data_IF_573981232275
#
_entry.id   IF_573981232275
#
_cell.length_a   1.000
_cell.length_b   1.000
_cell.length_c   1.000
_cell.angle_alpha   90.00
_cell.angle_beta   90.00
_cell.angle_gamma   90.00
#
_symmetry.space_group_name_H-M   'P 1'
#
loop_
_entity.id
_entity.type
_entity.pdbx_description
1 polymer ?
#
# COMPACT_ATOMS: atom_id res chain seq x y z
N UNK A 1 -21.73 -0.76 46.37
CA UNK A 1 -20.46 -0.52 45.75
C UNK A 1 -19.47 -1.63 46.15
N UNK A 2 -19.86 -2.84 45.00
CA UNK A 2 -19.03 -4.22 44.76
C UNK A 2 -18.87 -4.32 44.22
N UNK A 3 -17.27 -4.56 43.99
CA UNK A 3 -16.20 -5.17 42.62
C UNK A 3 -17.06 -6.13 41.81
N UNK A 4 -17.33 -6.25 40.95
CA UNK A 4 -17.35 -7.46 40.19
C UNK A 4 -16.04 -8.05 39.69
N UNK A 5 -15.05 -9.54 39.90
CA UNK A 5 -14.09 -9.96 39.55
C UNK A 5 -14.17 -10.24 38.43
N UNK A 6 -13.07 -9.64 37.57
CA UNK A 6 -12.74 -9.75 36.33
C UNK A 6 -12.13 -10.63 36.02
N UNK A 7 -12.76 -12.03 35.86
CA UNK A 7 -12.39 -13.26 35.25
C UNK A 7 -12.22 -13.15 33.88
N UNK A 8 -10.63 -12.66 33.74
CA UNK A 8 -10.15 -12.80 32.03
C UNK A 8 -9.69 -14.34 31.79
N UNK A 9 -10.43 -15.37 31.54
CA UNK A 9 -10.52 -16.06 31.13
C UNK A 9 -9.51 -15.87 29.57
N UNK A 10 -8.32 -16.16 29.97
CA UNK A 10 -7.23 -16.24 28.56
C UNK A 10 -7.49 -17.83 28.45
N UNK A 11 -8.06 -18.26 27.24
CA UNK A 11 -7.50 -19.37 26.90
C UNK A 11 -6.40 -20.49 27.20
N UNK A 12 -5.54 -20.90 28.19
CA UNK A 12 -4.82 -21.43 27.98
C UNK A 12 -3.90 -22.40 27.11
N UNK A 13 -2.85 -22.04 26.68
CA UNK A 13 -2.08 -23.21 25.70
C UNK A 13 -1.42 -23.96 26.56
N UNK A 14 -2.11 -25.42 25.99
CA UNK A 14 -1.43 -26.16 26.98
C UNK A 14 0.24 -26.28 26.63
N UNK A 15 1.19 -25.99 27.21
CA UNK A 15 2.21 -26.09 26.93
C UNK A 15 2.60 -27.07 28.60
N UNK A 16 4.02 -28.17 28.28
CA UNK A 16 4.33 -29.04 29.51
C UNK A 16 5.11 -28.52 30.46
N UNK A 17 4.66 -28.36 31.60
CA UNK A 17 4.96 -27.85 32.72
C UNK A 17 6.44 -28.39 33.23
N UNK A 18 7.16 -27.22 33.61
CA UNK A 18 8.60 -27.54 34.01
C UNK A 18 9.21 -28.78 34.88
N UNK A 19 8.42 -29.58 35.85
CA UNK A 19 8.50 -30.58 36.43
C UNK A 19 9.29 -29.68 38.01
N UNK A 20 9.98 -30.63 38.60
CA UNK A 20 11.13 -29.95 39.48
C UNK A 20 12.16 -29.03 39.96
N UNK A 21 12.00 -28.33 37.79
CA UNK A 21 12.48 -26.96 37.78
C UNK A 21 11.61 -26.00 37.60
N UNK A 22 12.07 -24.70 37.49
CA UNK A 22 12.13 -23.00 37.87
C UNK A 22 11.39 -23.12 35.99
N UNK A 23 10.73 -23.22 35.72
CA UNK A 23 9.63 -22.77 34.56
C UNK A 23 9.30 -21.06 34.51
N UNK A 24 8.60 -20.57 32.87
CA UNK A 24 8.45 -19.48 33.32
C UNK A 24 7.03 -19.62 33.58
N UNK A 25 6.09 -18.41 34.34
CA UNK A 25 5.33 -17.97 35.04
C UNK A 25 4.38 -18.34 33.68
N UNK A 26 3.23 -19.18 33.98
CA UNK A 26 2.44 -19.37 33.21
C UNK A 26 1.43 -18.75 32.71
N UNK A 27 0.38 -17.74 33.94
CA UNK A 27 -0.06 -16.61 33.44
C UNK A 27 0.45 -15.37 32.90
N UNK A 28 2.04 -15.24 32.89
CA UNK A 28 2.90 -14.29 32.19
C UNK A 28 2.74 -14.24 30.62
N UNK A 29 3.18 -16.32 30.36
CA UNK A 29 3.20 -16.53 29.15
C UNK A 29 1.73 -16.24 28.49
N UNK A 30 0.90 -16.38 28.89
CA UNK A 30 -0.67 -16.87 28.63
C UNK A 30 -1.04 -15.49 27.54
N UNK A 31 -0.87 -14.22 28.84
CA UNK A 31 -1.79 -13.36 28.86
C UNK A 31 -0.34 -12.55 27.03
N UNK A 32 0.82 -12.78 27.60
CA UNK A 32 1.56 -12.26 26.17
C UNK A 32 1.40 -12.97 25.03
N UNK A 33 0.74 -14.13 24.72
CA UNK A 33 0.43 -14.90 23.28
C UNK A 33 -0.69 -14.99 23.26
N UNK A 34 -1.48 -14.17 24.17
CA UNK A 34 -2.94 -13.70 23.97
C UNK A 34 -3.11 -12.19 23.11
N UNK A 35 -2.07 -11.37 23.66
CA UNK A 35 -1.82 -10.01 23.14
C UNK A 35 -0.91 -10.44 21.94
N UNK A 36 -0.21 -11.07 21.67
CA UNK A 36 0.41 -11.78 20.41
C UNK A 36 -0.01 -11.91 19.36
N UNK A 37 -1.23 -13.03 19.74
CA UNK A 37 -2.37 -12.89 18.77
C UNK A 37 -3.45 -12.08 18.65
N UNK A 38 -3.88 -11.54 19.15
CA UNK A 38 -4.60 -10.11 19.13
C UNK A 38 -4.32 -9.04 17.48
N UNK A 39 -3.03 -8.85 18.07
CA UNK A 39 -1.94 -8.32 17.51
C UNK A 39 -2.07 -8.53 15.77
N UNK A 40 -2.07 -9.99 16.05
CA UNK A 40 -1.78 -10.77 14.85
C UNK A 40 -3.20 -10.45 13.62
N UNK A 41 -4.02 -10.82 14.58
CA UNK A 41 -5.20 -10.73 13.85
C UNK A 41 -5.86 -9.51 13.77
N UNK A 42 -5.77 -8.38 14.61
CA UNK A 42 -5.99 -7.07 13.98
C UNK A 42 -5.48 -6.39 13.04
N UNK A 43 -4.35 -6.89 12.47
CA UNK A 43 -3.78 -5.71 11.60
C UNK A 43 -2.99 -4.91 11.14
N UNK A 44 -3.11 -4.22 12.79
CA UNK A 44 -2.26 -2.98 13.37
C UNK A 44 -0.96 -3.52 13.21
N UNK A 45 -0.37 -2.90 12.17
CA UNK A 45 1.31 -3.54 12.19
C UNK A 45 2.08 -2.34 12.92
N UNK A 46 1.63 -1.33 13.56
CA UNK A 46 2.74 -0.74 14.63
C UNK A 46 2.21 -1.45 16.07
N UNK A 47 1.78 -2.37 16.48
CA UNK A 47 1.27 -2.91 17.44
C UNK A 47 2.29 -3.90 18.82
N UNK A 48 2.35 -4.43 17.76
CA UNK A 48 3.80 -5.62 18.05
C UNK A 48 4.91 -6.07 17.06
N UNK A 49 6.10 -6.41 17.14
CA UNK A 49 6.84 -6.42 16.31
C UNK A 49 7.45 -7.79 15.93
N UNK A 50 9.11 -8.33 15.35
CA UNK A 50 8.94 -9.67 15.49
C UNK A 50 10.23 -9.16 16.65
N UNK A 51 11.09 -7.84 16.87
CA UNK A 51 11.75 -7.45 17.77
C UNK A 51 11.24 -7.71 19.22
N UNK A 52 9.73 -7.00 19.19
CA UNK A 52 9.70 -7.34 20.66
C UNK A 52 9.18 -8.58 21.40
N UNK A 53 8.74 -9.41 20.12
CA UNK A 53 8.54 -10.70 20.29
C UNK A 53 9.62 -11.78 21.43
N UNK A 54 10.68 -10.91 20.38
CA UNK A 54 12.14 -11.99 20.80
C UNK A 54 12.55 -11.23 22.46
N UNK A 55 12.93 -9.85 22.57
CA UNK A 55 12.92 -9.20 23.58
C UNK A 55 11.57 -9.79 25.00
N UNK A 56 10.68 -10.75 24.75
CA UNK A 56 10.08 -11.01 25.98
C UNK A 56 10.43 -11.87 26.94
N UNK A 57 10.59 -11.21 28.31
CA UNK A 57 11.11 -12.12 29.39
C UNK A 57 10.27 -12.29 29.91
N UNK A 58 9.73 -13.57 30.81
CA UNK A 58 9.23 -13.81 31.94
C UNK A 58 9.68 -14.55 33.32
N UNK A 59 8.94 -14.05 34.40
CA UNK A 59 9.61 -14.46 35.59
C UNK A 59 9.67 -15.80 35.57
N UNK A 60 10.60 -16.81 36.60
CA UNK A 60 10.99 -18.05 36.87
C UNK A 60 10.13 -18.55 38.43
N UNK A 61 9.23 -19.52 37.83
CA UNK A 61 8.37 -20.22 39.00
C UNK A 61 8.45 -21.64 39.02
N UNK A 62 8.40 -22.12 40.18
CA UNK A 62 8.20 -23.07 40.71
C UNK A 62 6.84 -23.67 39.87
N UNK A 63 6.41 -24.85 39.36
CA UNK A 63 5.83 -25.73 38.53
C UNK A 63 5.42 -24.48 36.92
N UNK A 64 6.11 -23.65 36.43
CA UNK A 64 5.63 -22.92 35.52
C UNK A 64 5.79 -23.80 34.18
N UNK A 65 5.61 -22.97 33.03
CA UNK A 65 5.32 -23.66 31.70
C UNK A 65 7.06 -24.11 31.62
N UNK A 66 7.73 -25.00 30.73
CA UNK A 66 8.68 -25.54 30.35
C UNK A 66 9.50 -24.40 29.96
N UNK A 67 10.97 -23.78 30.10
CA UNK A 67 11.34 -23.01 29.12
C UNK A 67 11.45 -23.37 27.88
N UNK A 68 11.67 -24.09 27.50
CA UNK A 68 12.05 -25.03 26.41
C UNK A 68 10.70 -24.92 25.13
N UNK A 69 9.92 -25.54 26.09
CA UNK A 69 8.92 -25.52 24.94
C UNK A 69 8.17 -24.24 25.03
N UNK A 70 8.26 -23.20 25.82
CA UNK A 70 7.58 -21.47 25.81
C UNK A 70 8.99 -20.82 24.58
N UNK A 71 10.29 -20.79 24.53
CA UNK A 71 10.80 -20.54 24.09
C UNK A 71 10.75 -20.67 22.25
N UNK A 72 10.43 -22.42 22.45
CA UNK A 72 10.37 -22.93 20.92
C UNK A 72 8.81 -22.51 20.15
N UNK A 73 7.76 -21.98 20.98
CA UNK A 73 6.21 -21.82 20.53
C UNK A 73 6.69 -20.00 20.12
N UNK A 74 8.01 -19.18 21.52
CA UNK A 74 8.05 -17.75 20.88
C UNK A 74 9.00 -17.68 19.61
N UNK A 75 10.04 -18.67 19.01
CA UNK A 75 10.28 -18.61 18.01
C UNK A 75 9.48 -19.06 16.76
N UNK A 76 8.69 -19.27 17.03
CA UNK A 76 7.32 -19.58 15.63
C UNK A 76 6.67 -18.54 15.33
N UNK A 77 6.51 -17.57 17.09
CA UNK A 77 5.48 -16.82 16.75
C UNK A 77 6.06 -15.77 15.94
N UNK A 78 7.74 -15.36 16.65
CA UNK A 78 8.45 -14.44 15.61
C UNK A 78 8.55 -14.71 14.41
N UNK A 79 9.12 -16.19 13.72
CA UNK A 79 9.04 -16.27 12.36
C UNK A 79 7.52 -15.60 11.69
N UNK A 80 6.59 -15.67 12.24
CA UNK A 80 5.07 -15.44 11.28
C UNK A 80 5.17 -13.99 11.79
N UNK A 81 5.79 -13.25 12.59
CA UNK A 81 5.73 -12.11 12.39
C UNK A 81 6.30 -11.53 11.82
N UNK A 82 8.23 -11.42 11.57
CA UNK A 82 8.96 -11.34 10.72
C UNK A 82 8.82 -11.95 9.06
N UNK A 83 8.00 -12.64 8.54
CA UNK A 83 7.55 -13.13 7.92
C UNK A 83 5.68 -12.21 7.16
N UNK A 84 5.29 -12.15 8.06
CA UNK A 84 4.11 -10.59 8.39
C UNK A 84 4.74 -9.35 7.92
N UNK A 85 5.83 -9.11 8.83
CA UNK A 85 6.73 -7.89 8.36
C UNK A 85 7.29 -7.80 7.07
N UNK A 86 7.68 -8.64 6.48
CA UNK A 86 8.27 -8.73 5.22
C UNK A 86 7.64 -8.64 4.40
N UNK A 87 6.18 -8.98 4.34
CA UNK A 87 5.29 -9.12 3.07
C UNK A 87 4.58 -7.53 3.20
N UNK A 88 4.45 -6.90 4.50
CA UNK A 88 4.02 -5.41 4.75
C UNK A 88 5.25 -4.85 4.21
N UNK A 89 6.40 -4.99 4.42
CA UNK A 89 7.40 -3.99 4.12
C UNK A 89 7.51 -4.27 2.28
N UNK A 90 7.25 -5.46 1.68
CA UNK A 90 7.39 -5.32 0.44
C UNK A 90 6.02 -5.16 -0.34
N UNK A 91 4.75 -4.88 -0.12
CA UNK A 91 3.81 -4.38 -0.35
C UNK A 91 3.52 -2.96 -0.14
N UNK A 92 4.03 -2.53 1.17
CA UNK A 92 4.05 -1.08 1.59
C UNK A 92 5.20 -0.28 0.46
N UNK A 93 6.62 -1.07 0.84
CA UNK A 93 7.72 -0.20 -0.27
C UNK A 93 7.56 -0.64 -1.80
N UNK A 94 6.62 -1.46 -2.37
CA UNK A 94 6.54 -1.91 -3.75
C UNK A 94 5.51 -0.44 -4.22
N UNK A 95 4.20 -0.80 -3.10
CA UNK A 95 3.16 0.16 -3.58
C UNK A 95 3.79 2.09 -3.57
N UNK A 96 4.43 2.10 -2.19
CA UNK A 96 5.09 3.42 -2.54
C UNK A 96 5.59 3.72 -3.66
N UNK A 97 6.64 2.84 -3.87
CA UNK A 97 8.02 2.92 -5.09
C UNK A 97 6.73 3.08 -6.56
N UNK A 98 5.80 2.44 -6.53
CA UNK A 98 4.91 2.26 -7.53
C UNK A 98 4.35 3.50 -7.47
N UNK A 99 3.60 3.48 -6.68
CA UNK A 99 2.72 5.14 -6.60
C UNK A 99 3.27 6.03 -7.00
N UNK A 100 5.06 6.54 -6.24
CA UNK A 100 5.74 6.89 -6.64
C UNK A 100 6.01 7.12 -8.36
N UNK A 101 6.46 6.17 -9.06
CA UNK A 101 6.23 6.19 -10.20
C UNK A 101 5.46 6.33 -11.26
N UNK A 102 4.34 6.31 -10.46
CA UNK A 102 2.92 6.82 -11.19
C UNK A 102 3.33 8.12 -10.93
N UNK A 103 3.32 8.50 -9.70
CA UNK A 103 3.21 9.98 -9.48
C UNK A 103 4.15 11.11 -10.22
N UNK A 104 5.55 10.16 -10.47
CA UNK A 104 5.99 11.07 -11.52
C UNK A 104 5.70 11.03 -12.96
N UNK A 105 5.31 10.32 -13.54
CA UNK A 105 4.48 9.67 -14.48
C UNK A 105 3.55 10.73 -14.83
N UNK A 106 2.59 11.01 -13.99
CA UNK A 106 1.69 11.66 -13.94
C UNK A 106 2.13 13.20 -13.93
N UNK A 107 2.84 13.78 -13.13
CA UNK A 107 3.47 15.00 -13.27
C UNK A 107 4.15 15.79 -14.51
N UNK A 108 4.68 14.99 -15.11
CA UNK A 108 5.48 14.65 -16.33
C UNK A 108 4.19 14.96 -17.95
N UNK A 109 3.09 14.19 -17.26
CA UNK A 109 1.94 14.53 -18.31
C UNK A 109 1.73 16.04 -17.75
N UNK A 110 1.10 16.00 -17.00
CA UNK A 110 0.41 17.06 -16.14
C UNK A 110 1.42 18.28 -16.98
N UNK A 111 2.66 18.55 -16.48
CA UNK A 111 3.52 19.56 -17.09
C UNK A 111 3.35 19.85 -18.56
N UNK A 112 3.03 18.67 -19.07
CA UNK A 112 2.74 18.93 -20.58
C UNK A 112 1.49 19.14 -21.18
N UNK A 113 0.80 18.88 -20.68
CA UNK A 113 -0.64 19.48 -20.52
C UNK A 113 -1.12 20.97 -19.96
N UNK A 114 -0.24 21.50 -18.88
CA UNK A 114 -0.41 22.64 -18.51
C UNK A 114 0.15 23.64 -19.34
N UNK A 115 0.96 23.14 -20.85
CA UNK A 115 1.53 24.16 -21.38
C UNK A 115 0.41 24.93 -22.09
N UNK A 116 0.97 26.23 -22.59
CA UNK A 116 -0.30 26.82 -23.25
C UNK A 116 -0.69 26.35 -24.67
N UNK A 117 -2.17 26.53 -24.89
CA UNK A 117 -2.68 25.91 -25.73
C UNK A 117 -2.17 26.10 -27.04
N UNK A 118 -2.35 25.58 -28.02
CA UNK A 118 -1.04 25.39 -29.21
C UNK A 118 -0.02 25.47 -29.66
N UNK A 119 0.38 25.00 -28.07
CA UNK A 119 1.73 24.72 -27.49
C UNK A 119 2.14 23.62 -27.18
N UNK A 120 0.95 22.67 -26.66
CA UNK A 120 1.04 21.60 -25.83
C UNK A 120 2.02 19.99 -26.51
N UNK A 121 1.53 20.07 -28.12
CA UNK A 121 2.39 19.33 -28.64
C UNK A 121 3.21 19.97 -29.67
N UNK A 122 3.82 18.87 -30.21
CA UNK A 122 4.37 19.79 -32.05
C UNK A 122 3.39 19.66 -32.83
N UNK A 123 3.59 20.79 -33.93
CA UNK A 123 2.75 20.76 -34.42
C UNK A 123 3.21 20.04 -36.27
N UNK A 124 2.17 19.27 -37.04
CA UNK A 124 2.93 18.79 -38.14
C UNK A 124 2.95 20.14 -39.40
N UNK A 125 3.40 20.00 -40.30
CA UNK A 125 3.92 20.88 -40.95
C UNK A 125 2.91 21.51 -42.08
N UNK A 126 2.69 22.86 -42.45
CA UNK A 126 1.26 23.57 -42.93
C UNK A 126 0.76 22.65 -44.34
N UNK A 127 1.75 21.81 -44.97
CA UNK A 127 1.29 20.93 -46.00
C UNK A 127 0.65 19.55 -45.82
N UNK A 128 1.01 19.00 -43.87
CA UNK A 128 0.21 18.16 -43.60
C UNK A 128 -0.82 18.27 -43.02
N UNK A 129 -1.84 16.93 -41.98
CA UNK A 129 -2.88 16.81 -41.77
C UNK A 129 -2.03 16.09 -40.07
N UNK A 130 -2.95 16.55 -38.95
CA UNK A 130 -2.63 16.22 -37.82
C UNK A 130 -3.77 16.43 -36.90
N UNK A 131 -3.88 16.18 -35.86
CA UNK A 131 -5.13 16.44 -35.16
C UNK A 131 -5.63 17.92 -34.62
N UNK A 132 -6.85 18.52 -34.88
CA UNK A 132 -7.29 19.51 -34.59
C UNK A 132 -6.93 19.90 -33.18
N UNK A 133 -6.37 21.14 -33.31
CA UNK A 133 -5.58 21.54 -32.05
C UNK A 133 -6.26 22.35 -31.00
N UNK A 134 -7.67 22.94 -31.29
CA UNK A 134 -8.87 23.18 -29.90
C UNK A 134 -9.14 21.85 -29.98
N UNK A 135 -9.48 20.87 -29.85
CA UNK A 135 -10.20 19.55 -29.69
C UNK A 135 -8.85 19.05 -28.68
N UNK A 136 -7.67 18.84 -29.21
CA UNK A 136 -6.87 18.22 -28.16
C UNK A 136 -6.64 19.20 -27.21
N UNK A 137 -6.45 20.01 -27.45
CA UNK A 137 -6.46 21.28 -26.39
C UNK A 137 -7.76 21.22 -25.13
N UNK A 138 -8.87 21.06 -25.35
CA UNK A 138 -9.98 21.22 -24.53
C UNK A 138 -10.01 19.95 -23.89
N UNK A 139 -9.70 18.43 -24.57
CA UNK A 139 -9.48 17.25 -23.43
C UNK A 139 -7.92 17.13 -22.96
N UNK A 140 -7.04 17.97 -23.13
CA UNK A 140 -6.24 18.31 -22.41
C UNK A 140 -6.22 18.56 -21.07
N UNK A 141 -7.01 20.08 -21.52
CA UNK A 141 -7.57 20.67 -20.20
C UNK A 141 -8.33 19.79 -19.21
N UNK A 142 -9.79 19.44 -19.71
CA UNK A 142 -10.14 18.25 -18.83
C UNK A 142 -9.41 17.35 -18.20
N UNK A 143 -8.27 16.11 -19.07
CA UNK A 143 -7.05 15.64 -18.27
C UNK A 143 -6.48 16.39 -16.89
N UNK A 144 -5.54 17.51 -17.60
CA UNK A 144 -4.95 18.13 -16.87
C UNK A 144 -5.82 18.51 -15.46
N UNK A 145 -6.87 19.18 -15.84
CA UNK A 145 -7.86 19.29 -14.12
C UNK A 145 -8.36 17.91 -13.72
N UNK A 146 -8.33 16.62 -14.10
CA UNK A 146 -8.35 15.32 -13.32
C UNK A 146 -7.19 14.86 -12.79
N UNK A 147 -6.18 14.88 -12.85
CA UNK A 147 -4.84 14.96 -12.70
C UNK A 147 -4.61 15.92 -11.45
N UNK A 148 -4.93 17.03 -11.56
CA UNK A 148 -4.52 18.51 -10.77
C UNK A 148 -5.59 18.01 -9.23
N UNK A 149 -7.16 18.27 -10.06
CA UNK A 149 -8.33 18.11 -8.58
C UNK A 149 -8.95 16.90 -8.35
N UNK A 150 -8.84 16.28 -9.10
CA UNK A 150 -9.93 14.59 -9.41
C UNK A 150 -11.12 14.81 -9.73
N UNK A 151 -11.40 16.04 -10.93
CA UNK A 151 -12.56 16.08 -11.55
C UNK A 151 -12.68 14.71 -12.03
N UNK A 152 -14.03 14.11 -12.03
CA UNK A 152 -14.09 12.84 -12.54
C UNK A 152 -14.45 12.48 -14.09
N UNK A 153 -13.46 11.82 -14.46
CA UNK A 153 -12.96 11.64 -16.11
C UNK A 153 -12.55 10.01 -15.81
N UNK A 154 -13.05 9.33 -17.29
CA UNK A 154 -12.98 7.67 -17.03
C UNK A 154 -11.67 7.26 -18.02
N UNK A 155 -10.65 6.52 -17.26
CA UNK A 155 -9.59 5.72 -18.53
C UNK A 155 -11.04 5.58 -20.26
N UNK A 156 -11.81 4.96 -19.68
CA UNK A 156 -12.69 4.90 -21.23
C UNK A 156 -13.33 5.98 -22.19
N UNK A 157 -13.33 7.01 -20.89
CA UNK A 157 -13.51 8.30 -22.00
C UNK A 157 -12.60 8.64 -22.73
N UNK A 158 -11.36 8.64 -22.02
CA UNK A 158 -9.87 9.20 -22.37
C UNK A 158 -9.78 8.27 -23.79
N UNK A 159 -9.94 7.28 -23.73
CA UNK A 159 -9.43 6.02 -24.81
C UNK A 159 -10.27 6.29 -26.61
N UNK A 160 -11.94 6.79 -25.90
CA UNK A 160 -12.87 7.04 -26.58
C UNK A 160 -12.66 8.29 -27.59
N UNK A 161 -11.96 9.19 -27.24
CA UNK A 161 -11.61 10.49 -27.70
C UNK A 161 -10.77 10.35 -29.17
N UNK A 162 -11.71 11.07 -30.32
CA UNK A 162 -11.68 11.23 -31.66
C UNK A 162 -11.16 12.44 -32.04
N UNK A 163 -9.98 12.74 -32.34
CA UNK A 163 -9.93 14.35 -32.87
C UNK A 163 -10.25 14.22 -34.42
N UNK A 164 -10.75 15.48 -34.86
CA UNK A 164 -10.86 15.77 -36.49
C UNK A 164 -9.39 16.15 -37.00
N UNK A 165 -9.31 15.77 -38.33
CA UNK A 165 -7.80 16.11 -38.99
C UNK A 165 -8.14 17.71 -39.36
N UNK A 166 -6.83 18.39 -39.25
CA UNK A 166 -6.50 19.87 -39.76
C UNK A 166 -5.32 20.07 -40.18
N UNK A 167 -5.61 20.73 -40.90
CA UNK A 167 -3.99 21.35 -41.48
C UNK A 167 -2.84 21.18 -40.90
N UNK A 168 -1.81 21.52 -40.69
CA UNK A 168 -0.77 22.24 -39.38
C UNK A 168 -1.35 22.02 -38.44
N UNK A 169 -1.62 20.74 -38.01
CA UNK A 169 -2.67 20.07 -36.61
C UNK A 169 -1.46 19.71 -35.49
N UNK A 170 -1.95 19.35 -34.44
CA UNK A 170 -0.91 18.66 -33.53
C UNK A 170 -0.36 16.82 -34.00
N UNK A 171 0.85 16.72 -34.14
CA UNK A 171 1.31 15.34 -34.82
C UNK A 171 0.85 14.34 -33.62
N UNK A 172 -0.50 13.70 -34.77
CA UNK A 172 -0.86 12.49 -33.81
C UNK A 172 -0.35 11.34 -32.92
N UNK A 173 0.95 10.69 -33.75
CA UNK A 173 1.75 10.18 -32.67
C UNK A 173 2.26 10.46 -31.23
N UNK A 174 2.06 12.06 -31.55
CA UNK A 174 2.83 12.53 -29.43
C UNK A 174 1.48 12.86 -29.08
N UNK A 175 -0.12 12.84 -29.56
CA UNK A 175 -1.36 13.12 -28.53
C UNK A 175 -1.46 11.78 -28.31
N UNK A 176 -1.04 10.84 -29.21
CA UNK A 176 -1.70 9.49 -28.61
C UNK A 176 -1.22 8.70 -27.75
N UNK A 177 0.54 8.99 -28.00
CA UNK A 177 1.67 8.72 -26.50
C UNK A 177 0.78 9.07 -25.24
N UNK A 178 0.87 10.01 -25.33
CA UNK A 178 0.74 11.21 -24.04
C UNK A 178 -0.98 10.68 -23.49
N UNK A 179 -1.81 10.19 -24.25
CA UNK A 179 -3.26 9.85 -23.75
C UNK A 179 -3.19 8.63 -23.70
N UNK A 180 -2.20 7.56 -23.77
CA UNK A 180 -2.10 6.24 -23.49
C UNK A 180 -1.16 6.22 -22.32
N UNK A 181 -0.27 7.02 -21.95
CA UNK A 181 -0.03 7.66 -20.95
C UNK A 181 -0.59 8.19 -19.59
N UNK A 182 -1.61 8.57 -20.00
CA UNK A 182 -2.77 9.02 -19.29
C UNK A 182 -3.77 8.17 -18.84
N UNK A 183 -3.77 7.54 -19.07
CA UNK A 183 -4.90 5.96 -19.31
C UNK A 183 -4.37 4.98 -18.35
N UNK A 184 -2.58 4.79 -18.53
CA UNK A 184 -2.08 3.91 -17.72
C UNK A 184 -1.81 4.49 -16.21
N UNK A 185 -1.63 5.58 -16.16
CA UNK A 185 -1.66 7.02 -14.46
C UNK A 185 -2.55 6.59 -14.06
N UNK A 186 -4.12 6.45 -14.88
CA UNK A 186 -5.48 6.98 -13.79
C UNK A 186 -6.35 5.02 -13.85
N UNK A 187 -5.79 4.33 -14.21
CA UNK A 187 -5.61 2.86 -14.21
C UNK A 187 -4.35 2.25 -12.81
N UNK A 188 -3.45 2.81 -12.56
CA UNK A 188 -2.53 2.69 -11.83
C UNK A 188 -3.21 3.53 -10.29
N UNK A 189 -4.10 4.62 -10.50
CA UNK A 189 -4.63 5.58 -9.32
C UNK A 189 -5.84 4.78 -9.13
N UNK A 190 -6.79 4.27 -10.04
CA UNK A 190 -8.02 4.12 -9.50
C UNK A 190 -8.65 2.65 -8.92
#
# INVERSE_FOLDING_TARGET
MTETPIHDEVAATPFPTSGRAKGYEKRAVDIFLARAREVFESDDVGALRSAEVRAAAFPLVRGGYSVTAVDAALGRVEDAFAAREREHALSNLGARAWVAETRDTAQVVLDRLRRPRGARFERVGILHYGYRVDEVDVVADRVARYLAAGDPVTPEQVRSVAFRMQRGGYREAQVDVVLDSVVEVMLAIG
#
